data_IF_173644423790
#
_entry.id   IF_173644423790
#
_cell.length_a   1.000
_cell.length_b   1.000
_cell.length_c   1.000
_cell.angle_alpha   90.00
_cell.angle_beta   90.00
_cell.angle_gamma   90.00
#
_symmetry.space_group_name_H-M   'P 1'
#
loop_
_entity.id
_entity.type
_entity.pdbx_description
1 polymer ?
#
# COMPACT_ATOMS: atom_id res chain seq x y z
N UNK A 1 0.48 14.78 19.93
CA UNK A 1 0.35 14.72 17.74
C UNK A 1 -0.28 14.28 17.39
N UNK A 2 -1.49 14.65 16.88
CA UNK A 2 -2.63 14.12 15.97
C UNK A 2 -2.20 13.50 14.74
N UNK A 3 -2.18 12.52 14.48
CA UNK A 3 -1.35 11.97 12.98
C UNK A 3 -2.78 10.77 11.90
N UNK A 4 -2.61 10.59 11.07
CA UNK A 4 -3.53 9.66 10.49
C UNK A 4 -3.83 8.16 11.08
N UNK A 5 -2.79 7.48 11.67
CA UNK A 5 -3.89 6.47 12.49
C UNK A 5 -4.77 6.35 14.00
N UNK A 6 -4.52 8.04 14.50
CA UNK A 6 -5.75 8.35 15.25
C UNK A 6 -6.72 9.27 14.74
N UNK A 7 -7.13 9.05 13.21
CA UNK A 7 -8.15 9.92 12.74
C UNK A 7 -8.87 8.59 12.54
N UNK A 8 -8.37 7.58 12.37
CA UNK A 8 -9.65 6.37 12.05
C UNK A 8 -10.38 5.53 13.10
N UNK A 9 -11.66 5.72 12.32
CA UNK A 9 -12.48 4.96 13.44
C UNK A 9 -12.86 3.69 13.33
N UNK A 10 -12.16 2.92 15.06
CA UNK A 10 -12.11 1.43 15.33
C UNK A 10 -13.65 1.02 14.88
N UNK A 11 -13.27 -0.20 14.87
CA UNK A 11 -12.81 -1.37 14.41
C UNK A 11 -12.57 -0.41 12.84
N UNK A 12 -10.94 -0.60 12.15
CA UNK A 12 -10.79 -0.29 10.74
C UNK A 12 -9.68 -1.79 10.16
N UNK A 13 -10.03 -2.01 9.15
CA UNK A 13 -9.90 -3.28 8.09
C UNK A 13 -8.49 -2.34 7.33
N UNK A 14 -7.30 -3.11 7.20
CA UNK A 14 -6.39 -2.96 6.18
C UNK A 14 -5.92 -3.94 5.13
N UNK A 15 -5.77 -3.87 4.32
CA UNK A 15 -4.85 -4.64 2.91
C UNK A 15 -3.41 -4.60 3.63
N UNK A 16 -2.99 -5.28 3.82
CA UNK A 16 -1.45 -5.82 4.25
C UNK A 16 -0.58 -6.35 3.06
N UNK A 17 0.74 -5.40 2.87
CA UNK A 17 1.09 -5.74 1.72
C UNK A 17 2.01 -6.93 1.62
N UNK A 18 2.16 -7.18 0.13
CA UNK A 18 2.17 -9.06 -0.31
C UNK A 18 3.17 -8.58 -1.60
N UNK A 19 4.53 -9.28 -1.67
CA UNK A 19 5.18 -8.65 -2.61
C UNK A 19 4.16 -10.70 -3.75
N UNK A 20 4.00 -9.94 -5.04
CA UNK A 20 4.38 -10.12 -6.44
C UNK A 20 2.20 -10.84 -6.15
N UNK A 21 1.47 -10.16 -4.93
CA UNK A 21 0.11 -10.83 -4.93
C UNK A 21 -0.47 -9.15 -4.96
N UNK A 22 -0.19 -7.71 -3.84
CA UNK A 22 -0.93 -7.00 -4.06
C UNK A 22 -0.24 -6.03 -4.99
N UNK A 23 -0.60 -6.54 -6.49
CA UNK A 23 0.03 -5.70 -7.49
C UNK A 23 -0.99 -4.48 -7.72
N UNK A 24 -0.78 -3.31 -9.03
CA UNK A 24 -1.80 -2.82 -9.59
C UNK A 24 -3.28 -3.43 -9.65
N UNK A 25 -2.81 -4.41 -10.42
CA UNK A 25 -4.08 -5.14 -10.89
C UNK A 25 -4.80 -5.39 -9.97
N UNK A 26 -4.49 -6.26 -8.69
CA UNK A 26 -5.07 -6.77 -7.76
C UNK A 26 -5.75 -5.84 -6.74
N UNK A 27 -4.91 -4.63 -6.40
CA UNK A 27 -5.47 -3.36 -5.43
C UNK A 27 -6.55 -2.79 -6.49
N UNK A 28 -6.48 -2.78 -7.62
CA UNK A 28 -8.11 -1.91 -8.48
C UNK A 28 -9.37 -3.21 -8.48
N UNK A 29 -8.84 -4.58 -8.40
CA UNK A 29 -10.14 -5.44 -8.13
C UNK A 29 -10.49 -5.17 -6.89
N UNK A 30 -9.44 -5.45 -5.81
CA UNK A 30 -10.45 -5.13 -4.72
C UNK A 30 -10.84 -3.64 -3.71
N UNK A 31 -10.67 -2.82 -4.89
CA UNK A 31 -11.16 -1.49 -4.17
C UNK A 31 -12.81 -1.78 -5.09
N UNK A 32 -12.74 -2.51 -5.93
CA UNK A 32 -14.33 -2.52 -6.96
C UNK A 32 -14.79 -3.23 -5.99
N UNK A 33 -14.61 -4.41 -5.47
CA UNK A 33 -15.30 -5.10 -4.88
C UNK A 33 -15.28 -5.23 -3.25
N UNK A 34 -14.53 -4.29 -2.46
CA UNK A 34 -14.37 -4.38 -0.69
C UNK A 34 -13.58 -2.67 -0.64
N UNK A 35 -13.83 -2.44 0.32
CA UNK A 35 -13.72 -1.55 0.82
C UNK A 35 -12.77 -1.03 1.98
N UNK A 36 -11.43 -1.98 2.14
CA UNK A 36 -10.77 -1.47 3.00
C UNK A 36 -10.52 0.00 3.45
N UNK A 37 -10.16 0.36 4.63
CA UNK A 37 -9.91 2.07 5.11
C UNK A 37 -8.64 2.08 4.49
N UNK A 38 -7.55 1.11 4.39
CA UNK A 38 -6.37 1.65 4.36
C UNK A 38 -5.41 0.16 3.58
N UNK A 39 -4.91 0.42 2.43
CA UNK A 39 -4.23 -0.56 1.64
C UNK A 39 -2.90 0.12 1.43
N UNK A 40 -2.23 -0.75 1.46
CA UNK A 40 -0.57 -0.93 0.92
C UNK A 40 -0.14 -1.19 -0.59
N UNK A 41 0.85 -1.05 -1.29
CA UNK A 41 1.54 -1.54 -2.09
C UNK A 41 2.14 -2.35 -1.63
N UNK A 42 3.10 -3.37 -2.39
CA UNK A 42 4.22 -4.10 -2.72
C UNK A 42 5.14 -3.54 -1.76
N UNK A 43 6.26 -4.53 -1.13
CA UNK A 43 7.52 -4.06 -0.70
C UNK A 43 8.54 -3.72 -1.73
N UNK A 44 9.26 -2.51 -1.16
CA UNK A 44 9.73 -1.58 -1.62
C UNK A 44 11.38 -1.62 -1.29
N UNK A 45 12.40 -2.49 -2.20
CA UNK A 45 13.42 -2.12 -1.23
C UNK A 45 14.40 -0.36 -1.68
N UNK A 46 14.56 0.16 0.00
CA UNK A 46 14.96 1.73 -0.07
C UNK A 46 15.99 2.05 -0.94
N UNK A 47 17.02 1.07 -1.07
CA UNK A 47 18.38 0.90 -1.63
C UNK A 47 18.11 1.02 -3.30
N UNK A 48 16.84 0.51 -3.49
CA UNK A 48 16.50 0.71 -5.11
C UNK A 48 15.48 1.98 -5.22
N UNK A 49 14.95 2.35 -4.00
CA UNK A 49 14.08 3.58 -4.19
C UNK A 49 14.94 4.67 -4.25
N UNK A 50 15.84 4.96 -3.81
CA UNK A 50 16.96 6.04 -3.51
C UNK A 50 17.78 6.17 -4.55
N UNK A 51 17.97 4.52 -5.24
CA UNK A 51 19.16 4.91 -6.55
C UNK A 51 18.49 5.55 -7.65
N UNK A 52 19.81 6.62 -8.30
CA UNK A 52 19.07 7.64 -9.61
C UNK A 52 18.67 6.77 -10.71
N UNK A 53 19.29 5.65 -11.22
CA UNK A 53 19.20 4.87 -11.97
C UNK A 53 17.77 4.29 -12.02
N UNK A 54 16.95 3.94 -10.99
CA UNK A 54 16.27 2.87 -10.33
C UNK A 54 14.99 3.53 -10.59
N UNK A 55 14.74 5.57 -10.62
CA UNK A 55 13.41 5.69 -9.96
C UNK A 55 12.20 5.30 -10.78
N UNK A 56 12.58 4.66 -12.06
CA UNK A 56 11.64 4.22 -12.88
C UNK A 56 10.82 2.80 -12.88
N UNK A 57 11.66 2.26 -12.23
CA UNK A 57 11.47 0.45 -12.05
C UNK A 57 9.79 0.22 -11.04
N UNK A 58 9.83 1.39 -10.80
CA UNK A 58 8.07 1.29 -9.84
C UNK A 58 7.30 1.86 -10.53
#
# INVERSE_FOLDING_TARGET
MNHFWQQLKKPFFVLAPMADVTDIVFRNFVLRYSRPDVLYTEFVACKMLLAPKNRKLL
#
